data_IF_840155030945
#
_entry.id   IF_840155030945
#
_cell.length_a   1.000
_cell.length_b   1.000
_cell.length_c   1.000
_cell.angle_alpha   90.00
_cell.angle_beta   90.00
_cell.angle_gamma   90.00
#
_symmetry.space_group_name_H-M   'P 1'
#
loop_
_entity.id
_entity.type
_entity.pdbx_description
1 polymer ?
#
# COMPACT_ATOMS: atom_id res chain seq x y z
N UNK A 1 7.91 18.36 23.35
CA UNK A 1 6.86 18.43 22.55
C UNK A 1 7.15 18.56 20.40
N UNK A 2 7.07 17.72 19.47
CA UNK A 2 7.26 17.67 18.44
C UNK A 2 5.94 18.12 18.16
N UNK A 3 5.85 18.66 17.15
CA UNK A 3 4.40 19.65 16.46
C UNK A 3 3.90 17.97 15.70
N UNK A 4 2.94 18.40 15.18
CA UNK A 4 1.85 17.93 14.67
C UNK A 4 2.43 16.99 13.56
N UNK A 5 2.06 15.86 13.23
CA UNK A 5 2.93 14.99 12.07
C UNK A 5 2.02 14.52 11.10
N UNK A 6 2.59 14.32 9.74
CA UNK A 6 1.72 13.97 8.53
C UNK A 6 2.21 12.70 8.02
N UNK A 7 1.28 11.52 7.62
CA UNK A 7 1.68 10.49 6.93
C UNK A 7 0.98 10.09 6.10
N UNK A 8 1.72 9.86 5.12
CA UNK A 8 1.05 9.30 3.79
C UNK A 8 0.94 7.78 3.55
N UNK A 9 -0.05 7.47 3.44
CA UNK A 9 -0.15 5.88 3.35
C UNK A 9 -0.65 5.08 1.72
N UNK A 10 0.37 4.71 1.21
CA UNK A 10 -0.18 4.11 -0.04
C UNK A 10 -0.47 2.33 0.09
N UNK A 11 -1.82 2.33 0.12
CA UNK A 11 -2.29 0.87 0.42
C UNK A 11 -2.18 -0.79 -1.05
N UNK A 12 -2.96 -1.76 -1.11
CA UNK A 12 -2.38 -2.53 -2.05
C UNK A 12 -1.84 -1.91 -3.34
N UNK A 13 -0.86 -2.27 -3.68
CA UNK A 13 -0.07 -1.66 -5.31
C UNK A 13 -0.54 -3.15 -5.99
N UNK A 14 -0.40 -4.25 -5.82
CA UNK A 14 -0.47 -5.47 -6.39
C UNK A 14 0.00 -5.53 -7.39
N UNK A 15 1.18 -5.23 -7.76
CA UNK A 15 2.41 -5.27 -9.23
C UNK A 15 2.72 -6.67 -9.50
N UNK A 16 2.19 -6.67 -11.03
CA UNK A 16 1.99 -7.80 -11.51
C UNK A 16 2.87 -7.62 -13.21
N UNK A 17 3.44 -8.20 -13.81
CA UNK A 17 4.62 -8.18 -15.05
C UNK A 17 3.11 -7.87 -15.73
N UNK A 18 3.49 -6.54 -16.59
CA UNK A 18 3.06 -5.57 -17.58
C UNK A 18 1.69 -5.28 -17.34
N UNK A 19 1.75 -4.97 -16.02
CA UNK A 19 0.78 -3.54 -15.35
C UNK A 19 1.33 -2.43 -16.02
N UNK A 20 0.33 -1.31 -15.77
CA UNK A 20 0.38 -0.04 -16.00
C UNK A 20 0.60 0.32 -14.43
N UNK A 21 1.48 1.18 -14.55
CA UNK A 21 1.87 1.56 -12.99
C UNK A 21 2.24 3.42 -12.92
N UNK A 22 1.46 4.20 -14.16
CA UNK A 22 1.82 5.21 -13.99
C UNK A 22 1.48 6.17 -12.75
N UNK A 23 -0.05 5.86 -12.10
CA UNK A 23 -0.27 6.49 -10.64
C UNK A 23 0.70 6.38 -9.83
N UNK A 24 1.74 5.92 -9.82
CA UNK A 24 2.96 5.96 -9.12
C UNK A 24 3.46 7.02 -9.17
N UNK A 25 3.48 7.47 -10.34
CA UNK A 25 4.00 8.98 -10.56
C UNK A 25 3.51 10.04 -10.00
N UNK A 26 2.27 10.05 -10.44
CA UNK A 26 1.40 11.15 -9.75
C UNK A 26 1.50 10.93 -7.81
N UNK A 27 1.76 9.67 -7.09
CA UNK A 27 1.73 9.54 -5.91
C UNK A 27 3.14 10.52 -5.47
N UNK A 28 4.22 9.66 -6.34
CA UNK A 28 5.35 10.51 -6.05
C UNK A 28 5.51 11.91 -5.80
N UNK A 29 4.79 12.61 -6.89
CA UNK A 29 4.50 14.35 -7.20
C UNK A 29 3.63 14.68 -5.82
N UNK A 30 2.73 13.69 -5.07
CA UNK A 30 1.60 14.13 -4.35
C UNK A 30 2.64 14.19 -2.52
N UNK A 31 3.16 13.00 -2.63
CA UNK A 31 4.24 13.23 -2.11
C UNK A 31 5.39 13.79 -1.61
N UNK A 32 6.28 14.18 -2.99
CA UNK A 32 6.74 15.43 -2.84
C UNK A 32 6.27 17.25 -2.82
N UNK A 33 5.46 17.30 -3.16
CA UNK A 33 4.46 18.62 -2.80
C UNK A 33 3.96 18.49 -1.45
N UNK A 34 3.57 17.20 -1.15
CA UNK A 34 3.05 17.37 1.23
C UNK A 34 3.66 17.03 1.63
N UNK A 35 5.13 16.69 1.07
CA UNK A 35 6.21 16.57 2.36
C UNK A 35 5.86 15.98 3.44
N UNK A 36 5.01 14.56 3.68
CA UNK A 36 5.16 14.19 4.80
C UNK A 36 6.31 13.61 5.80
N UNK A 37 6.14 13.60 7.01
CA UNK A 37 7.19 13.02 8.27
C UNK A 37 7.01 11.85 7.73
N UNK A 38 5.98 10.59 7.86
CA UNK A 38 5.78 9.42 7.70
C UNK A 38 5.61 9.26 6.13
N UNK A 39 5.73 8.14 5.70
CA UNK A 39 5.60 7.34 4.40
C UNK A 39 5.47 6.03 4.59
N UNK A 40 3.93 5.05 4.60
CA UNK A 40 3.67 3.74 4.79
C UNK A 40 3.70 3.25 3.79
N UNK A 41 3.88 2.31 3.06
CA UNK A 41 3.32 1.10 2.62
C UNK A 41 2.63 0.34 3.07
N UNK A 42 1.76 -0.18 2.95
CA UNK A 42 0.70 -1.22 3.78
C UNK A 42 0.45 -2.53 3.64
N UNK A 43 1.18 -2.68 2.35
CA UNK A 43 2.19 -4.51 2.10
C UNK A 43 0.83 -4.30 0.56
N UNK A 44 1.32 -5.35 0.53
CA UNK A 44 0.94 -6.53 -0.84
C UNK A 44 0.93 -5.58 -1.77
N UNK A 45 2.52 -4.56 -1.91
CA UNK A 45 3.04 -4.15 -3.18
C UNK A 45 3.16 -4.57 -4.40
N UNK A 46 3.75 -5.85 -4.07
CA UNK A 46 4.25 -7.03 -4.41
C UNK A 46 3.08 -8.16 -4.66
N UNK A 47 2.40 -8.41 -6.06
CA UNK A 47 1.39 -9.42 -5.87
C UNK A 47 1.81 -10.81 -6.19
N UNK A 48 3.00 -11.37 -6.80
CA UNK A 48 3.46 -12.25 -6.84
C UNK A 48 2.61 -13.58 -7.25
N UNK A 49 2.10 -13.31 -8.54
CA UNK A 49 1.01 -14.24 -9.03
C UNK A 49 1.36 -15.75 -8.79
N UNK A 50 3.04 -15.68 -9.42
CA UNK A 50 3.72 -17.17 -9.62
C UNK A 50 3.49 -17.83 -8.58
N UNK A 51 3.40 -17.57 -7.41
CA UNK A 51 3.57 -17.98 -5.96
C UNK A 51 2.13 -18.38 -5.52
N UNK A 52 0.89 -17.90 -6.02
CA UNK A 52 0.03 -17.84 -5.50
C UNK A 52 -0.72 -19.21 -5.70
N UNK A 53 -0.87 -20.00 -4.31
CA UNK A 53 -1.62 -20.97 -4.34
C UNK A 53 -3.26 -21.51 -4.75
N UNK A 54 -3.70 -20.14 -5.31
CA UNK A 54 -5.09 -20.20 -5.45
C UNK A 54 -5.31 -20.49 -7.16
N UNK A 55 -4.06 -20.03 -7.86
CA UNK A 55 -3.96 -20.10 -9.15
C UNK A 55 -3.59 -22.02 -9.64
N UNK A 56 -4.23 -23.10 -9.99
CA UNK A 56 -3.36 -24.08 -9.91
C UNK A 56 -2.22 -24.30 -10.93
N UNK A 57 -1.25 -25.20 -10.56
CA UNK A 57 -0.06 -25.32 -11.45
C UNK A 57 -0.66 -25.98 -13.20
N UNK A 58 -0.36 -25.03 -13.88
CA UNK A 58 -1.05 -25.40 -15.53
C UNK A 58 -2.37 -24.54 -15.99
N UNK A 59 -2.53 -23.68 -14.95
CA UNK A 59 -3.79 -22.57 -15.16
C UNK A 59 -3.32 -21.66 -16.22
N UNK A 60 -3.92 -21.06 -16.96
CA UNK A 60 -3.56 -19.62 -17.89
C UNK A 60 -3.04 -18.87 -16.93
N UNK A 61 -3.37 -18.22 -15.70
CA UNK A 61 -2.92 -17.55 -15.03
C UNK A 61 -1.69 -17.96 -14.69
N UNK A 62 -1.40 -19.19 -14.65
CA UNK A 62 0.46 -19.55 -14.33
C UNK A 62 1.26 -19.28 -15.74
N UNK A 63 0.73 -19.67 -16.91
CA UNK A 63 1.33 -19.63 -17.71
C UNK A 63 2.54 -18.39 -18.31
N UNK A 64 3.80 -19.09 -18.05
CA UNK A 64 5.07 -18.54 -18.61
C UNK A 64 5.49 -17.52 -16.69
N UNK A 65 4.52 -17.90 -15.89
CA UNK A 65 4.66 -16.90 -14.55
C UNK A 65 6.04 -17.51 -14.23
N UNK A 66 6.99 -16.23 -14.05
CA UNK A 66 8.24 -16.69 -13.33
C UNK A 66 8.52 -15.33 -11.91
N UNK A 67 9.14 -16.18 -10.92
CA UNK A 67 9.59 -15.51 -9.52
C UNK A 67 10.09 -14.03 -9.93
N UNK A 68 11.13 -13.97 -10.98
CA UNK A 68 12.10 -13.41 -10.92
C UNK A 68 11.35 -12.13 -11.82
N UNK A 69 10.09 -12.77 -12.95
CA UNK A 69 9.46 -11.58 -13.47
C UNK A 69 8.47 -10.78 -12.67
N UNK A 70 8.02 -11.38 -11.72
CA UNK A 70 7.36 -10.79 -10.39
C UNK A 70 8.10 -9.41 -9.40
N UNK A 71 9.17 -10.13 -9.48
CA UNK A 71 10.26 -9.12 -8.65
C UNK A 71 10.64 -8.05 -9.51
N UNK A 72 10.96 -8.17 -10.93
CA UNK A 72 11.46 -6.94 -11.26
C UNK A 72 10.30 -6.29 -11.79
N UNK A 73 9.27 -7.14 -11.91
CA UNK A 73 7.76 -5.74 -12.36
C UNK A 73 7.79 -4.92 -11.03
N UNK A 74 8.14 -5.66 -9.60
CA UNK A 74 7.67 -4.63 -8.16
C UNK A 74 8.68 -3.97 -8.13
N UNK A 75 9.95 -4.57 -8.36
CA UNK A 75 11.45 -3.40 -7.92
C UNK A 75 11.45 -2.35 -9.03
N UNK A 76 10.69 -2.48 -10.37
CA UNK A 76 10.21 -1.31 -11.27
C UNK A 76 9.49 -0.49 -10.76
N UNK A 77 8.16 -0.93 -10.65
CA UNK A 77 7.43 -0.21 -9.80
C UNK A 77 7.64 0.67 -8.42
N UNK A 78 8.24 0.46 -7.74
CA UNK A 78 9.24 0.64 -6.72
C UNK A 78 10.20 1.74 -7.03
N UNK A 79 10.53 1.46 -8.02
CA UNK A 79 11.58 2.46 -8.40
C UNK A 79 10.91 3.71 -8.85
N UNK A 80 9.71 3.40 -9.92
CA UNK A 80 9.21 4.41 -10.29
C UNK A 80 8.66 5.34 -8.88
N UNK A 81 7.97 4.97 -8.34
CA UNK A 81 7.52 5.16 -6.79
C UNK A 81 8.59 6.26 -6.48
N UNK A 82 9.81 5.97 -6.03
CA UNK A 82 10.92 6.12 -5.07
C UNK A 82 11.99 7.14 -5.46
N UNK A 83 12.23 6.95 -6.98
CA UNK A 83 13.25 7.84 -7.30
C UNK A 83 13.22 9.10 -7.42
N UNK A 84 11.75 9.47 -7.58
CA UNK A 84 11.80 11.18 -7.63
C UNK A 84 11.56 11.55 -6.08
N UNK A 85 11.01 11.11 -5.40
CA UNK A 85 11.33 11.47 -4.16
C UNK A 85 12.52 11.46 -3.52
N UNK A 86 13.42 10.40 -3.86
CA UNK A 86 14.93 10.49 -3.39
C UNK A 86 15.53 11.46 -4.28
N UNK A 87 15.30 11.95 -5.58
CA UNK A 87 15.74 13.24 -5.99
C UNK A 87 15.34 14.38 -5.29
N UNK A 88 14.04 15.08 -4.76
CA UNK A 88 13.79 16.15 -4.53
C UNK A 88 13.97 15.61 -2.84
N UNK A 89 14.64 15.00 -2.21
CA UNK A 89 14.89 14.83 -1.03
C UNK A 89 16.38 15.37 -0.90
N UNK A 90 17.52 14.74 -2.12
CA UNK A 90 18.78 15.18 -2.27
C UNK A 90 18.62 16.82 -2.84
N UNK A 91 18.06 16.82 -3.31
CA UNK A 91 17.88 18.75 -4.35
C UNK A 91 17.65 19.36 -3.11
N UNK A 92 16.86 19.31 -1.72
CA UNK A 92 16.67 20.35 -0.87
C UNK A 92 17.73 20.60 0.16
N UNK A 93 18.71 18.82 0.69
CA UNK A 93 19.75 18.83 1.04
C UNK A 93 21.12 19.74 0.64
N UNK A 94 21.03 19.28 -0.85
CA UNK A 94 22.17 20.34 -1.82
C UNK A 94 22.20 21.75 -1.53
N UNK A 95 20.75 22.45 -1.85
CA UNK A 95 20.30 23.38 -1.63
C UNK A 95 20.66 24.47 -0.22
N UNK A 96 20.97 23.47 0.79
CA UNK A 96 21.12 23.95 2.32
C UNK A 96 20.01 24.10 2.88
N UNK A 97 18.52 23.83 2.56
CA UNK A 97 17.58 24.75 2.66
C UNK A 97 17.24 23.47 4.08
N UNK A 98 15.86 23.49 4.93
CA UNK A 98 15.20 22.86 5.67
C UNK A 98 15.47 21.24 5.56
N UNK A 99 16.19 20.35 6.09
CA UNK A 99 15.94 19.56 5.18
C UNK A 99 14.70 18.41 5.75
N UNK A 100 14.11 18.05 4.49
CA UNK A 100 13.03 16.89 4.96
C UNK A 100 13.69 15.02 4.47
N UNK A 101 13.28 14.94 5.92
CA UNK A 101 13.68 13.67 5.95
C UNK A 101 12.34 13.19 6.61
N UNK A 102 11.60 12.83 5.50
CA UNK A 102 10.84 11.51 5.34
C UNK A 102 10.70 10.02 5.86
N UNK A 103 10.34 9.53 7.51
CA UNK A 103 10.69 7.98 7.55
C UNK A 103 9.69 6.90 6.76
N UNK A 104 10.46 6.21 6.06
CA UNK A 104 9.94 4.87 5.04
C UNK A 104 9.63 3.80 5.93
N UNK A 105 8.21 3.41 5.44
CA UNK A 105 7.70 1.84 6.31
C UNK A 105 7.27 0.95 5.62
N UNK A 106 7.66 -0.01 5.31
CA UNK A 106 6.82 -0.98 4.78
C UNK A 106 6.22 -2.18 5.57
N UNK A 107 5.59 -2.57 5.28
CA UNK A 107 4.32 -3.42 6.40
C UNK A 107 4.52 -4.77 5.11
N UNK A 108 4.91 -5.73 5.46
CA UNK A 108 4.57 -6.89 4.40
C UNK A 108 3.28 -7.34 4.89
N UNK A 109 2.77 -7.59 3.25
CA UNK A 109 1.13 -7.61 3.50
C UNK A 109 1.57 -9.68 2.67
N UNK A 110 0.14 -10.27 2.82
CA UNK A 110 -0.13 -11.54 2.76
C UNK A 110 0.19 -12.17 0.86
N UNK A 111 0.44 -10.99 0.29
CA UNK A 111 1.38 -11.31 -1.10
C UNK A 111 2.84 -11.27 -1.04
N UNK A 112 3.54 -10.39 -0.73
CA UNK A 112 4.96 -10.38 -0.12
C UNK A 112 4.94 -11.53 0.56
N UNK A 113 4.53 -12.30 1.74
CA UNK A 113 4.65 -13.50 2.33
C UNK A 113 4.28 -14.80 1.75
N UNK A 114 3.95 -14.54 0.43
CA UNK A 114 3.71 -15.70 -0.74
C UNK A 114 5.15 -16.62 -0.43
N UNK A 115 6.19 -15.72 -0.84
CA UNK A 115 7.70 -16.39 -1.25
C UNK A 115 7.81 -17.38 0.11
N UNK A 116 7.73 -16.60 1.45
CA UNK A 116 8.34 -17.09 2.53
C UNK A 116 7.05 -18.70 3.10
N UNK A 117 6.01 -18.53 2.90
CA UNK A 117 5.25 -19.59 3.11
C UNK A 117 5.64 -21.03 1.63
N UNK A 118 6.08 -20.21 0.30
CA UNK A 118 6.34 -21.32 -0.64
C UNK A 118 7.45 -21.95 -0.05
N UNK A 119 8.55 -21.28 0.49
CA UNK A 119 9.82 -21.48 0.80
C UNK A 119 9.97 -22.65 2.12
N UNK A 120 8.61 -22.38 2.73
CA UNK A 120 8.22 -23.17 4.26
C UNK A 120 7.70 -24.82 3.75
N UNK A 121 7.08 -24.76 2.38
CA UNK A 121 6.20 -25.87 2.05
C UNK A 121 7.27 -26.65 1.29
N UNK A 122 8.65 -26.17 1.03
CA UNK A 122 9.35 -27.05 0.53
C UNK A 122 11.18 -26.40 1.03
N UNK A 123 12.13 -27.41 1.88
CA UNK A 123 12.99 -27.11 2.73
C UNK A 123 14.05 -26.66 1.69
N UNK A 124 14.07 -27.48 0.79
CA UNK A 124 15.05 -26.89 -0.58
C UNK A 124 15.19 -25.59 -1.03
N UNK A 125 14.15 -24.81 -0.79
CA UNK A 125 14.03 -23.34 -1.31
C UNK A 125 14.15 -22.41 0.27
N UNK A 126 14.38 -23.26 1.14
CA UNK A 126 14.65 -22.04 2.30
C UNK A 126 16.19 -21.36 2.07
N UNK A 127 16.19 -19.68 2.56
CA UNK A 127 17.55 -19.33 2.35
C UNK A 127 17.47 -18.44 0.78
N UNK A 128 16.50 -19.63 -0.59
CA UNK A 128 16.88 -19.45 -1.76
C UNK A 128 15.21 -18.14 -1.84
N UNK A 129 14.20 -18.46 -1.32
CA UNK A 129 13.04 -17.79 -1.71
C UNK A 129 12.87 -17.37 -0.51
N UNK A 130 12.27 -16.19 -1.00
CA UNK A 130 11.35 -15.49 0.61
C UNK A 130 11.46 -14.22 0.80
N UNK A 131 10.84 -13.45 1.71
CA UNK A 131 10.48 -11.75 1.48
C UNK A 131 11.37 -10.76 0.74
N UNK A 132 12.45 -11.44 1.43
CA UNK A 132 14.18 -10.54 0.88
C UNK A 132 14.31 -10.60 -0.59
N UNK A 133 13.55 -11.46 -1.54
CA UNK A 133 13.24 -11.10 -2.48
C UNK A 133 12.50 -9.83 -3.09
N UNK A 134 11.77 -9.20 -2.28
CA UNK A 134 11.35 -7.80 -2.21
C UNK A 134 12.38 -6.86 -1.93
N UNK A 135 13.31 -5.84 -2.82
CA UNK A 135 14.31 -5.21 -2.16
C UNK A 135 13.61 -3.94 -1.90
N UNK A 136 12.82 -4.05 -0.88
CA UNK A 136 12.23 -2.68 -0.32
C UNK A 136 13.52 -1.73 0.78
N UNK A 137 14.13 -2.63 1.46
CA UNK A 137 14.89 -1.89 2.27
C UNK A 137 16.02 -1.19 0.86
N UNK A 138 16.31 -1.81 -0.44
CA UNK A 138 17.24 -0.53 -1.21
C UNK A 138 16.24 0.54 -1.74
N UNK A 139 15.49 0.79 -1.52
CA UNK A 139 14.54 1.77 -1.89
C UNK A 139 14.20 2.64 -0.82
N UNK A 140 14.62 2.72 0.40
CA UNK A 140 14.76 3.52 1.44
C UNK A 140 13.72 3.20 2.73
N UNK A 141 13.32 2.00 2.23
CA UNK A 141 11.94 1.46 3.55
C UNK A 141 12.28 0.59 4.39
N UNK A 142 12.40 0.86 6.07
CA UNK A 142 11.76 -0.10 7.00
C UNK A 142 11.39 -0.88 6.88
N UNK A 143 11.65 -2.25 6.76
CA UNK A 143 11.01 -3.75 6.50
C UNK A 143 10.00 -3.38 7.85
N UNK A 144 9.25 -4.04 7.85
CA UNK A 144 8.03 -4.88 9.14
C UNK A 144 7.25 -5.75 8.44
N UNK A 145 7.56 -6.87 8.77
CA UNK A 145 7.65 -8.36 8.62
C UNK A 145 6.15 -8.51 9.14
N UNK A 146 5.40 -9.40 7.88
CA UNK A 146 4.15 -10.00 7.90
C UNK A 146 3.51 -9.92 9.02
N UNK A 147 2.39 -9.62 9.18
CA UNK A 147 1.35 -9.43 10.34
C UNK A 147 2.16 -9.30 11.72
N UNK A 148 3.12 -8.52 11.66
CA UNK A 148 3.73 -7.85 13.07
C UNK A 148 3.29 -6.28 12.77
N UNK A 149 2.61 -5.50 14.03
CA UNK A 149 1.87 -4.27 13.74
C UNK A 149 3.04 -3.17 14.29
N UNK A 150 3.38 -1.93 13.95
CA UNK A 150 4.18 -1.11 13.89
C UNK A 150 2.94 0.13 14.65
N UNK A 151 3.77 0.96 15.67
CA UNK A 151 3.21 2.67 16.08
C UNK A 151 4.09 3.08 15.82
N UNK A 152 3.55 3.84 15.47
CA UNK A 152 4.03 5.33 14.71
C UNK A 152 3.22 6.88 15.08
N UNK A 153 3.39 7.28 15.58
CA UNK A 153 3.45 9.04 16.40
C UNK A 153 1.50 8.37 16.96
N UNK A 154 1.65 7.37 17.50
CA UNK A 154 0.08 7.14 18.16
C UNK A 154 -1.02 6.27 17.25
N UNK A 155 -0.49 6.22 16.07
CA UNK A 155 -1.27 4.98 15.10
C UNK A 155 -0.66 4.02 14.74
N UNK A 156 -1.53 2.85 14.81
CA UNK A 156 -0.62 1.73 14.35
C UNK A 156 -1.22 0.92 13.12
N UNK A 157 -0.24 0.32 12.07
CA UNK A 157 -0.30 -0.04 11.33
C UNK A 157 -0.03 -1.46 11.13
N UNK A 158 -0.40 -2.14 10.35
CA UNK A 158 -0.94 -3.81 9.86
C UNK A 158 -1.21 -4.01 8.78
N UNK A 159 -0.98 -4.94 7.86
CA UNK A 159 -1.44 -5.11 6.28
C UNK A 159 -2.86 -5.80 6.51
N UNK A 160 -2.71 -6.39 8.28
CA UNK A 160 -4.23 -6.78 8.22
C UNK A 160 -4.23 -7.32 10.38
N UNK A 161 -5.01 -7.08 10.80
CA UNK A 161 -5.18 -7.59 12.21
C UNK A 161 -5.89 -9.15 12.64
N UNK A 162 -5.42 -10.15 13.39
CA UNK A 162 -5.75 -11.30 13.70
C UNK A 162 -6.45 -10.85 15.31
N UNK A 163 -7.66 -11.85 14.84
CA UNK A 163 -8.17 -11.74 16.71
C UNK A 163 -6.93 -12.83 17.12
N UNK A 164 -7.03 -12.26 18.26
CA UNK A 164 -6.15 -13.24 19.59
C UNK A 164 -6.67 -14.62 19.89
N UNK A 165 -7.80 -15.24 19.48
CA UNK A 165 -7.79 -16.11 19.60
C UNK A 165 -8.44 -17.10 18.32
N UNK A 166 -8.00 -16.52 17.08
CA UNK A 166 -8.13 -17.05 15.78
C UNK A 166 -7.40 -16.91 14.91
N UNK A 167 -7.21 -17.65 14.24
CA UNK A 167 -5.93 -16.90 13.06
C UNK A 167 -6.77 -16.47 11.72
N UNK A 168 -7.69 -16.48 11.92
CA UNK A 168 -8.21 -15.22 10.97
C UNK A 168 -8.48 -13.55 11.22
N UNK A 169 -8.31 -13.13 9.69
CA UNK A 169 -8.27 -11.57 10.02
C UNK A 169 -9.60 -10.89 11.23
N UNK A 170 -9.56 -10.01 11.60
CA UNK A 170 -10.30 -9.75 11.85
C UNK A 170 -11.49 -8.69 10.94
N UNK A 171 -12.69 -9.13 11.05
CA UNK A 171 -13.25 -8.74 10.11
C UNK A 171 -14.49 -7.72 10.96
N UNK A 172 -15.69 -7.42 9.87
CA UNK A 172 -16.52 -6.54 10.43
C UNK A 172 -16.47 -5.51 10.36
N UNK A 173 -17.40 -4.33 10.59
CA UNK A 173 -17.57 -2.60 10.61
C UNK A 173 -15.99 -2.61 11.40
N UNK A 174 -16.02 -0.94 11.00
CA UNK A 174 -14.92 -0.10 11.69
C UNK A 174 -15.01 -0.47 13.26
N UNK A 175 -15.89 0.01 13.91
CA UNK A 175 -16.57 0.39 15.31
C UNK A 175 -16.48 -1.06 15.90
N UNK A 176 -16.79 -2.00 14.96
CA UNK A 176 -15.95 -3.77 15.66
C UNK A 176 -14.76 -3.56 16.18
N UNK A 177 -13.90 -3.22 14.75
CA UNK A 177 -12.27 -3.31 14.77
C UNK A 177 -11.68 -2.15 15.53
N UNK A 178 -12.47 -1.02 16.28
CA UNK A 178 -12.11 -0.20 16.95
C UNK A 178 -12.53 -0.52 18.59
N UNK A 179 -13.06 -1.03 18.83
CA UNK A 179 -13.91 -1.96 20.28
C UNK A 179 -12.59 -2.84 20.19
N UNK A 180 -12.25 -4.18 19.44
CA UNK A 180 -11.45 -5.06 19.11
C UNK A 180 -10.11 -4.23 19.70
N UNK A 181 -9.87 -3.43 19.33
CA UNK A 181 -8.16 -2.94 19.21
C UNK A 181 -7.76 -2.02 20.04
N UNK A 182 -8.79 -1.41 20.21
CA UNK A 182 -8.61 -0.18 21.32
C UNK A 182 -7.83 1.19 21.02
N UNK A 183 -7.23 1.24 20.16
CA UNK A 183 -6.26 2.33 19.16
C UNK A 183 -6.51 2.76 17.82
N UNK A 184 -5.83 4.01 17.45
CA UNK A 184 -6.26 3.98 16.50
C UNK A 184 -5.56 3.42 15.48
N UNK A 185 -6.05 2.77 14.24
CA UNK A 185 -5.23 1.82 13.06
C UNK A 185 -5.57 2.35 11.95
N UNK A 186 -4.54 1.83 10.87
CA UNK A 186 -4.45 1.76 9.73
C UNK A 186 -3.88 0.06 8.97
N UNK A 187 -5.32 -0.09 8.10
CA UNK A 187 -4.92 -1.65 7.65
C UNK A 187 -5.27 -1.68 5.90
N UNK A 188 -4.58 -2.33 5.08
CA UNK A 188 -4.67 -2.78 3.64
C UNK A 188 -5.37 -3.67 4.22
N UNK A 189 -5.13 -5.00 2.62
CA UNK A 189 -6.13 -6.71 2.33
C UNK A 189 -7.10 -6.20 1.86
N UNK A 190 -8.30 -5.58 2.63
CA UNK A 190 -9.47 -5.56 2.22
C UNK A 190 -10.00 -5.43 0.78
N UNK A 191 -9.19 -4.35 0.42
CA UNK A 191 -9.32 -3.49 -1.12
C UNK A 191 -10.45 -2.65 -0.80
N UNK A 192 -11.34 -2.55 -0.52
CA UNK A 192 -12.55 -1.12 0.23
C UNK A 192 -12.49 -0.41 0.66
N UNK A 193 -12.23 0.59 0.80
CA UNK A 193 -12.54 2.06 1.45
C UNK A 193 -13.38 2.13 2.69
N UNK A 194 -13.07 2.07 4.04
CA UNK A 194 -13.72 2.42 5.11
C UNK A 194 -13.20 3.19 6.23
N UNK A 195 -13.85 3.77 7.14
CA UNK A 195 -13.26 4.84 7.70
C UNK A 195 -14.42 4.82 8.89
N UNK A 196 -14.13 4.68 10.43
CA UNK A 196 -14.88 5.65 11.14
C UNK A 196 -13.60 5.87 12.53
N UNK A 197 -14.22 6.99 13.37
CA UNK A 197 -13.74 7.04 14.90
C UNK A 197 -14.21 6.69 16.16
N UNK A 198 -13.77 7.04 16.90
CA UNK A 198 -14.69 6.64 18.61
C UNK A 198 -13.97 7.31 19.19
N UNK A 199 -14.93 8.52 19.46
CA UNK A 199 -14.58 9.30 20.94
C UNK A 199 -14.45 8.73 22.76
N UNK A 200 -13.24 8.65 23.36
CA UNK A 200 -12.83 8.05 24.70
C UNK A 200 -13.41 8.90 25.45
N UNK A 201 -13.60 8.08 26.93
CA UNK A 201 -13.86 9.34 28.03
C UNK A 201 -12.82 9.67 28.65
N UNK A 202 -11.87 9.26 28.04
CA UNK A 202 -10.64 10.23 28.47
C UNK A 202 -10.21 12.04 27.34
N UNK A 203 -11.20 12.25 26.17
CA UNK A 203 -11.35 13.32 25.39
C UNK A 203 -10.27 13.26 24.65
N UNK A 204 -9.81 11.35 23.47
CA UNK A 204 -9.22 11.69 22.93
C UNK A 204 -10.00 11.20 21.70
N UNK A 205 -10.02 11.06 20.65
CA UNK A 205 -10.36 10.25 19.52
C UNK A 205 -9.86 8.61 19.25
N UNK A 206 -10.26 7.97 18.96
CA UNK A 206 -9.46 6.85 17.87
C UNK A 206 -10.41 6.42 16.58
N UNK A 207 -9.64 5.93 16.03
CA UNK A 207 -9.82 6.36 13.99
C UNK A 207 -9.29 4.61 13.88
N UNK A 208 -10.24 4.25 12.69
CA UNK A 208 -9.69 3.09 11.88
C UNK A 208 -10.22 3.15 10.48
N UNK A 209 -9.46 3.27 9.73
CA UNK A 209 -9.25 2.91 8.38
C UNK A 209 -8.69 1.51 7.98
N UNK A 210 -9.21 1.18 6.94
CA UNK A 210 -8.72 0.02 5.71
C UNK A 210 -8.93 0.93 4.66
N UNK A 211 -7.18 1.09 3.93
CA UNK A 211 -7.05 2.13 3.48
C UNK A 211 -7.61 1.68 1.67
N UNK A 212 -8.19 0.43 1.73
CA UNK A 212 -8.60 0.74 -0.05
C UNK A 212 -7.44 -0.12 -1.27
N UNK A 213 -7.14 0.05 -1.83
CA UNK A 213 -6.45 -0.85 -2.84
C UNK A 213 -5.94 1.18 -3.77
N UNK A 214 -4.54 0.49 -4.35
CA UNK A 214 -3.79 1.26 -5.11
C UNK A 214 -3.48 0.98 -6.15
N UNK A 215 -4.11 0.41 -7.33
CA UNK A 215 -3.32 -0.39 -8.69
C UNK A 215 -5.00 0.15 -9.54
N UNK A 216 -4.23 -0.11 -11.28
CA UNK A 216 -5.24 0.72 -12.42
C UNK A 216 -5.69 -0.88 -12.43
N UNK A 217 -5.52 -1.88 -12.77
CA UNK A 217 -5.71 -3.22 -12.57
C UNK A 217 -7.30 -3.83 -12.55
N UNK A 218 -8.02 -5.08 -13.26
CA UNK A 218 -9.21 -5.63 -12.55
C UNK A 218 -8.41 -6.57 -11.80
N UNK A 219 -9.18 -7.07 -10.58
CA UNK A 219 -8.72 -8.12 -10.38
C UNK A 219 -9.81 -9.62 -10.41
N UNK A 220 -9.45 -9.93 -11.41
CA UNK A 220 -10.63 -11.44 -12.53
C UNK A 220 -11.12 -11.82 -11.24
N UNK A 221 -10.65 -12.63 -9.77
CA UNK A 221 -11.35 -12.92 -8.61
C UNK A 221 -12.41 -12.25 -8.01
N UNK A 222 -12.35 -11.12 -7.98
CA UNK A 222 -13.56 -10.40 -7.27
C UNK A 222 -14.78 -10.31 -7.82
N UNK A 223 -14.82 -10.44 -9.46
CA UNK A 223 -15.62 -10.60 -10.40
C UNK A 223 -16.15 -9.41 -10.93
N UNK A 224 -17.29 -8.83 -11.35
CA UNK A 224 -17.76 -7.28 -11.90
C UNK A 224 -17.91 -6.47 -10.85
N UNK A 225 -18.30 -6.94 -10.09
CA UNK A 225 -18.67 -6.18 -8.61
C UNK A 225 -17.58 -5.70 -7.95
N UNK A 226 -16.78 -6.20 -7.53
CA UNK A 226 -15.01 -5.86 -7.03
C UNK A 226 -14.02 -4.57 -8.19
N UNK A 227 -14.82 -4.48 -9.41
CA UNK A 227 -14.01 -3.57 -9.97
C UNK A 227 -14.04 -2.12 -9.64
N UNK A 228 -15.57 -1.80 -8.91
CA UNK A 228 -16.16 -0.75 -8.69
C UNK A 228 -15.37 -0.59 -7.28
N UNK A 229 -14.66 -0.84 -6.83
CA UNK A 229 -13.55 -0.58 -5.31
C UNK A 229 -12.95 0.87 -5.48
N UNK A 230 -12.76 1.23 -4.23
CA UNK A 230 -12.24 2.83 -4.42
C UNK A 230 -10.48 2.44 -4.15
N UNK A 231 -10.18 2.81 -5.02
CA UNK A 231 -8.59 3.51 -5.68
C UNK A 231 -7.89 4.74 -5.12
N UNK A 232 -6.83 4.51 -4.13
CA UNK A 232 -6.30 5.93 -3.83
C UNK A 232 -5.25 5.83 -2.66
N UNK A 233 -5.05 6.90 -2.01
CA UNK A 233 -4.26 6.82 -1.32
C UNK A 233 -4.82 7.73 -0.08
N UNK A 234 -4.22 7.37 1.30
CA UNK A 234 -4.65 8.33 2.47
C UNK A 234 -3.88 9.12 3.26
N UNK A 235 -4.12 10.46 3.74
CA UNK A 235 -3.31 11.37 4.13
C UNK A 235 -3.38 11.98 5.27
N UNK A 236 -2.89 10.97 6.02
CA UNK A 236 -3.03 11.65 7.76
C UNK A 236 -2.15 12.83 8.00
N UNK A 237 -3.25 13.90 8.09
CA UNK A 237 -3.29 14.91 8.61
C UNK A 237 -3.05 15.61 10.40
N UNK A 238 -2.42 16.20 10.75
CA UNK A 238 -2.40 16.40 12.07
C UNK A 238 -2.31 15.73 13.18
N UNK A 239 -1.77 14.02 12.77
CA UNK A 239 -1.59 13.13 13.43
C UNK A 239 -0.89 13.77 14.96
N UNK A 240 -0.95 13.22 16.21
CA UNK A 240 -0.48 13.75 17.43
C UNK A 240 -0.29 12.50 18.40
N UNK A 241 0.87 12.58 19.16
CA UNK A 241 0.90 11.32 20.04
C UNK A 241 -0.90 11.04 20.92
N UNK A 242 -1.27 9.77 20.70
CA UNK A 242 -1.82 9.24 21.22
C UNK A 242 -3.19 8.66 19.72
N UNK A 243 -2.53 9.02 18.87
CA UNK A 243 -3.26 8.52 17.50
C UNK A 243 -4.56 9.47 17.03
N UNK A 244 -4.69 10.30 17.58
CA UNK A 244 -5.80 11.43 16.78
C UNK A 244 -4.87 11.92 15.75
N UNK A 245 -6.31 11.98 14.11
CA UNK A 245 -5.73 12.68 12.87
C UNK A 245 -7.27 13.13 12.67
N UNK A 246 -6.70 14.27 11.65
CA UNK A 246 -7.67 14.15 10.38
C UNK A 246 -7.42 13.31 9.07
N UNK A 247 -8.02 12.22 8.20
CA UNK A 247 -7.77 11.70 6.81
C UNK A 247 -8.42 12.37 6.21
N UNK A 248 -7.30 12.34 4.43
CA UNK A 248 -7.61 12.80 3.56
C UNK A 248 -7.71 11.76 2.17
N UNK A 249 -8.61 11.43 1.65
CA UNK A 249 -8.95 10.06 1.04
C UNK A 249 -8.40 10.33 -0.42
N UNK A 250 -7.43 10.30 -0.96
CA UNK A 250 -7.06 11.30 -2.47
C UNK A 250 -7.66 9.64 -3.61
N UNK A 251 -8.73 9.53 -4.67
CA UNK A 251 -8.47 8.79 -5.76
C UNK A 251 -7.70 8.60 -5.99
N UNK A 252 -7.50 8.17 -7.07
CA UNK A 252 -6.30 7.66 -7.97
C UNK A 252 -7.12 8.95 -9.34
N UNK A 253 -8.26 8.83 -9.83
CA UNK A 253 -8.99 10.07 -10.58
C UNK A 253 -8.37 11.52 -10.29
N UNK A 254 -8.79 11.60 -9.24
CA UNK A 254 -8.53 12.80 -8.53
C UNK A 254 -6.61 13.11 -8.69
N UNK A 255 -5.54 11.78 -8.39
CA UNK A 255 -4.39 12.22 -8.64
C UNK A 255 -3.88 12.52 -10.28
N UNK A 256 -4.62 11.67 -11.34
CA UNK A 256 -4.79 11.53 -12.51
C UNK A 256 -4.54 13.10 -13.47
N UNK A 257 -5.96 13.44 -12.85
CA UNK A 257 -6.40 14.93 -12.96
C UNK A 257 -5.93 16.28 -12.66
N UNK A 258 -4.83 15.68 -11.37
CA UNK A 258 -4.20 16.78 -10.68
C UNK A 258 -2.76 17.14 -10.86
N UNK A 259 -2.48 15.94 -11.76
CA UNK A 259 -0.77 15.68 -12.22
C UNK A 259 -0.77 15.35 -13.52
N UNK A 260 -1.74 15.06 -14.47
CA UNK A 260 -2.17 15.31 -15.94
C UNK A 260 -2.49 16.09 -16.40
N UNK A 261 -3.58 16.82 -15.57
CA UNK A 261 -4.72 17.79 -16.36
C UNK A 261 -5.46 17.01 -17.29
N UNK A 262 -5.69 15.60 -17.16
CA UNK A 262 -6.27 14.36 -17.91
C UNK A 262 -7.14 13.62 -17.09
N UNK A 263 -8.72 13.33 -17.54
CA UNK A 263 -9.30 12.44 -16.34
C UNK A 263 -8.85 10.86 -16.99
N UNK A 264 -8.77 10.11 -15.79
CA UNK A 264 -8.15 8.73 -15.45
C UNK A 264 -8.36 7.82 -16.61
N UNK A 265 -9.77 7.75 -16.84
CA UNK A 265 -9.61 6.86 -18.32
C UNK A 265 -9.51 7.13 -19.29
N UNK A 266 -9.77 8.65 -19.57
CA UNK A 266 -9.04 9.05 -21.26
C UNK A 266 -7.36 9.37 -20.90
N UNK A 267 -6.75 9.20 -19.87
CA UNK A 267 -5.13 9.05 -19.62
C UNK A 267 -4.42 7.33 -20.02
N UNK A 268 -5.53 6.99 -19.42
CA UNK A 268 -5.17 5.15 -19.72
C UNK A 268 -5.45 4.88 -21.26
N UNK A 269 -6.90 5.33 -22.24
CA UNK A 269 -6.92 4.88 -22.86
C UNK A 269 -6.10 5.29 -24.50
N UNK A 270 -5.80 6.51 -23.85
CA UNK A 270 -4.78 7.04 -24.69
C UNK A 270 -2.81 6.23 -24.97
N UNK A 271 -2.78 6.06 -23.23
CA UNK A 271 -1.23 5.70 -23.14
C UNK A 271 -1.66 3.92 -23.73
N UNK A 272 -2.98 3.48 -23.65
CA UNK A 272 -2.65 2.36 -23.13
C UNK A 272 -3.95 1.45 -24.37
N UNK A 273 -3.96 1.97 -25.31
CA UNK A 273 -5.12 1.64 -26.09
C UNK A 273 -5.46 0.08 -26.80
N UNK A 274 -4.43 -0.48 -26.13
CA UNK A 274 -5.34 -2.47 -26.67
C UNK A 274 -5.27 -2.66 -25.24
N UNK A 275 -6.03 -1.92 -24.54
CA UNK A 275 -6.70 -2.11 -22.51
C UNK A 275 -7.76 -1.76 -22.79
N UNK A 276 -9.04 -2.58 -22.22
CA UNK A 276 -9.93 -1.72 -21.76
C UNK A 276 -9.99 -1.48 -20.40
N UNK A 277 -10.31 0.29 -19.89
CA UNK A 277 -10.29 0.65 -18.91
C UNK A 277 -11.86 1.28 -18.46
N UNK A 278 -12.47 0.58 -19.35
CA UNK A 278 -13.74 1.34 -18.95
C UNK A 278 -14.40 1.01 -17.03
N UNK A 279 -13.82 -0.17 -16.74
CA UNK A 279 -13.55 -0.34 -15.41
C UNK A 279 -12.83 1.07 -14.25
N UNK A 280 -12.54 2.05 -15.16
CA UNK A 280 -12.43 3.30 -14.13
C UNK A 280 -13.40 4.32 -14.44
N UNK A 281 -14.12 4.27 -15.42
CA UNK A 281 -14.99 5.94 -15.56
C UNK A 281 -15.84 6.12 -14.65
#
# INVERSE_FOLDING_TARGET
VSGPKRHYVIPDVQVRPGDATDHLDWIAQDIIRRKPDVIVCIGDFYDLPSLSKYSPAGSLEKENSRVIDDIDAGDAAMSRLTYPIWQEINRIRENKKKAWKPRFVFTEGNHEYRASRFASEDARFQGLVGTHLCSVESYGFERVPFEQPIEIDGVWYCHYWKNSNSPKPIGGTIDNRLNKLGFSFVQGHEQGKRYGNRPLPNGRTIHGIVAGSCYLGVEGYRGPQGSNEWRGTVVLHDVRNGGDFEPMFLTLRYLCQEYTGENLPDYMCKRYPDRDWSHLA
#
